data_IF_179614500473
#
_entry.id   IF_179614500473
#
_cell.length_a   1.000
_cell.length_b   1.000
_cell.length_c   1.000
_cell.angle_alpha   90.00
_cell.angle_beta   90.00
_cell.angle_gamma   90.00
#
_symmetry.space_group_name_H-M   'P 1'
#
loop_
_entity.id
_entity.type
_entity.pdbx_description
1 polymer ?
#
# COMPACT_ATOMS: atom_id res chain seq x y z
N UNK A 1 15.80 -33.38 -5.62
CA UNK A 1 15.58 -32.25 -7.01
C UNK A 1 15.07 -31.28 -6.74
N UNK A 2 16.32 -30.11 -7.01
CA UNK A 2 16.41 -28.92 -6.63
C UNK A 2 15.23 -28.28 -7.46
N UNK A 3 14.38 -27.58 -7.35
CA UNK A 3 13.45 -26.57 -8.11
C UNK A 3 14.60 -25.62 -8.83
N UNK A 4 14.60 -25.55 -10.37
CA UNK A 4 15.27 -24.65 -11.38
C UNK A 4 14.29 -23.25 -10.79
N UNK A 5 14.65 -22.42 -9.75
CA UNK A 5 14.25 -20.97 -10.21
C UNK A 5 14.28 -20.62 -11.60
N UNK A 6 13.27 -20.32 -12.24
CA UNK A 6 13.25 -19.85 -13.40
C UNK A 6 13.08 -18.34 -13.32
N UNK A 7 15.04 -18.17 -14.05
CA UNK A 7 15.01 -16.84 -14.28
C UNK A 7 14.39 -16.05 -14.81
N UNK A 8 13.69 -15.07 -13.95
CA UNK A 8 12.52 -13.71 -14.53
C UNK A 8 13.52 -13.50 -15.95
N UNK A 9 13.07 -13.42 -16.90
CA UNK A 9 14.03 -12.94 -18.16
C UNK A 9 14.07 -11.25 -17.89
N UNK A 10 15.31 -10.86 -18.33
CA UNK A 10 15.43 -9.55 -18.60
C UNK A 10 14.08 -8.60 -18.70
N UNK A 11 13.88 -7.38 -17.42
CA UNK A 11 13.06 -6.73 -17.76
C UNK A 11 13.17 -5.56 -18.51
N UNK A 12 12.09 -5.37 -19.41
CA UNK A 12 12.69 -4.48 -20.37
C UNK A 12 12.83 -3.15 -20.24
N UNK A 13 13.48 -2.07 -20.59
CA UNK A 13 14.26 -1.02 -19.56
C UNK A 13 13.40 0.47 -19.57
N UNK A 14 12.68 0.93 -18.31
CA UNK A 14 12.16 2.02 -17.88
C UNK A 14 12.82 2.64 -16.62
N UNK A 15 11.71 3.65 -16.27
CA UNK A 15 12.03 4.48 -14.92
C UNK A 15 11.96 3.56 -13.83
N UNK A 16 13.04 3.78 -13.07
CA UNK A 16 12.87 3.21 -11.66
C UNK A 16 13.37 3.85 -10.49
N UNK A 17 12.67 3.91 -9.36
CA UNK A 17 12.52 4.93 -8.13
C UNK A 17 11.10 4.39 -7.80
N UNK A 18 11.29 5.63 -6.56
CA UNK A 18 10.11 5.60 -5.74
C UNK A 18 9.10 6.67 -6.10
N UNK A 19 7.45 6.06 -5.91
CA UNK A 19 6.72 7.34 -6.51
C UNK A 19 6.04 7.57 -5.48
N UNK A 20 5.32 8.72 -4.59
CA UNK A 20 4.72 9.04 -3.67
C UNK A 20 3.47 9.23 -4.04
N UNK A 21 2.36 8.98 -3.80
CA UNK A 21 0.96 8.67 -3.62
C UNK A 21 0.57 9.26 -2.69
N UNK A 22 -0.94 10.41 -3.07
CA UNK A 22 -1.18 10.70 -2.10
C UNK A 22 -2.53 9.97 -2.41
N UNK A 23 -2.99 9.16 -1.81
CA UNK A 23 -3.98 7.44 -1.58
C UNK A 23 -5.38 8.36 -1.73
N UNK A 24 -6.62 8.17 -2.61
CA UNK A 24 -7.93 8.93 -1.93
C UNK A 24 -8.32 7.92 -1.29
N UNK A 25 -9.67 7.87 -0.52
CA UNK A 25 -10.39 7.20 0.57
C UNK A 25 -11.29 6.44 -0.53
N UNK A 26 -11.32 5.12 -0.03
CA UNK A 26 -12.38 3.86 -0.93
C UNK A 26 -11.05 3.63 -1.70
N UNK A 27 -9.86 3.88 -1.83
CA UNK A 27 -8.85 2.87 -2.72
C UNK A 27 -8.43 2.14 -1.71
N UNK A 28 -8.04 0.68 -2.10
CA UNK A 28 -7.05 -0.01 -1.56
C UNK A 28 -5.82 0.17 -1.94
N UNK A 29 -4.67 0.30 -0.61
CA UNK A 29 -2.89 0.03 -1.25
C UNK A 29 -3.10 -0.52 -2.30
N UNK A 30 -3.94 -1.75 -2.46
CA UNK A 30 -3.55 -2.72 -3.95
C UNK A 30 -4.01 -1.81 -4.85
N UNK A 31 -5.30 -1.17 -5.13
CA UNK A 31 -5.95 -0.49 -6.44
C UNK A 31 -4.66 0.40 -7.12
N UNK A 32 -3.90 1.21 -6.12
CA UNK A 32 -2.77 2.35 -6.48
C UNK A 32 -1.68 1.46 -6.80
N UNK A 33 -1.46 0.43 -6.59
CA UNK A 33 -0.23 -0.72 -7.15
C UNK A 33 -0.04 -0.82 -8.15
N UNK A 34 -2.09 -1.43 -8.90
CA UNK A 34 -2.19 -1.84 -10.04
C UNK A 34 -2.83 -0.39 -11.26
N UNK A 35 -3.40 0.42 -10.61
CA UNK A 35 -3.37 1.67 -11.51
C UNK A 35 -1.39 2.19 -11.56
N UNK A 36 -0.25 2.35 -10.77
CA UNK A 36 0.61 2.62 -11.35
C UNK A 36 1.47 1.21 -12.18
N UNK A 37 0.74 -0.20 -11.83
CA UNK A 37 1.12 -1.03 -12.86
C UNK A 37 0.98 -0.74 -14.56
N UNK A 38 -0.42 -0.10 -14.73
CA UNK A 38 -0.73 0.43 -15.99
C UNK A 38 0.06 1.73 -16.34
N UNK A 39 0.20 2.17 -15.84
CA UNK A 39 1.26 3.83 -15.86
C UNK A 39 2.32 3.44 -16.40
N UNK A 40 3.26 2.42 -15.68
CA UNK A 40 4.91 2.31 -15.68
C UNK A 40 4.99 1.07 -16.47
N UNK A 41 4.18 0.18 -16.85
CA UNK A 41 3.81 -1.15 -17.97
C UNK A 41 5.05 -1.98 -17.42
N UNK A 42 5.07 -1.87 -16.50
CA UNK A 42 5.24 -3.25 -15.15
C UNK A 42 5.14 -3.91 -13.93
N UNK A 43 4.76 -5.28 -13.89
CA UNK A 43 4.54 -5.67 -12.66
C UNK A 43 5.37 -5.39 -11.85
N UNK A 44 6.35 -4.96 -11.64
CA UNK A 44 7.32 -5.15 -10.51
C UNK A 44 6.99 -3.96 -9.86
N UNK A 45 5.80 -3.20 -9.08
CA UNK A 45 5.57 -2.37 -8.07
C UNK A 45 5.16 -2.61 -7.23
N UNK A 46 5.69 -2.77 -5.77
CA UNK A 46 4.73 -2.61 -4.47
C UNK A 46 4.93 -1.26 -3.91
N UNK A 47 3.79 -1.15 -2.47
CA UNK A 47 4.30 -0.36 -1.57
C UNK A 47 5.03 -0.22 -0.28
N UNK A 48 5.56 0.53 0.14
CA UNK A 48 6.01 0.83 1.60
C UNK A 48 5.77 0.62 2.71
N UNK A 49 3.95 0.27 2.91
CA UNK A 49 3.59 0.02 4.05
C UNK A 49 1.91 0.63 3.19
N UNK A 50 0.67 -0.48 4.38
CA UNK A 50 -0.40 -0.65 3.54
C UNK A 50 -1.17 0.93 4.59
N UNK A 51 -1.84 1.37 3.33
CA UNK A 51 -3.34 1.85 4.01
C UNK A 51 -4.57 1.41 3.58
N UNK A 52 -5.74 1.42 4.90
CA UNK A 52 -6.61 1.55 5.06
C UNK A 52 -7.27 2.15 4.19
N UNK A 53 -8.69 1.29 3.55
CA UNK A 53 -9.32 1.84 2.16
C UNK A 53 -9.94 2.99 2.76
N UNK A 54 -10.23 3.52 4.02
CA UNK A 54 -11.09 4.71 4.48
C UNK A 54 -9.68 5.81 4.72
N UNK A 55 -8.85 5.06 4.87
CA UNK A 55 -7.90 6.57 4.80
C UNK A 55 -7.51 7.42 3.28
N UNK A 56 -6.53 8.42 3.88
CA UNK A 56 -6.08 9.30 2.54
C UNK A 56 -4.55 9.45 2.88
N UNK A 57 -4.19 9.99 1.90
CA UNK A 57 -2.55 10.56 2.33
C UNK A 57 -1.76 9.66 1.77
N UNK A 58 -0.10 10.04 2.47
CA UNK A 58 0.98 9.66 1.86
C UNK A 58 1.30 7.66 1.54
N UNK A 59 1.15 7.08 0.45
CA UNK A 59 1.13 5.84 0.13
C UNK A 59 2.47 5.95 -1.18
N UNK A 60 4.14 5.31 -0.43
CA UNK A 60 4.97 5.21 -0.94
C UNK A 60 5.45 4.00 -2.05
N UNK A 61 5.10 4.14 -3.19
CA UNK A 61 5.44 2.69 -4.11
C UNK A 61 6.45 3.06 -4.72
N UNK A 62 7.23 1.77 -4.66
CA UNK A 62 8.51 1.81 -5.19
C UNK A 62 8.60 0.59 -6.56
N UNK A 63 9.38 1.22 -7.84
CA UNK A 63 8.70 0.94 -9.41
C UNK A 63 10.13 0.29 -9.74
N UNK A 64 10.16 -1.23 -10.39
CA UNK A 64 11.05 -1.78 -10.34
C UNK A 64 12.67 -2.09 -9.60
N UNK A 65 13.54 -1.59 -9.82
CA UNK A 65 14.75 -2.66 -9.35
C UNK A 65 14.56 -1.21 -7.58
N UNK A 66 14.09 -0.10 -7.87
CA UNK A 66 13.91 0.17 -6.53
C UNK A 66 12.74 -1.09 -5.41
N UNK A 67 12.36 -1.54 -5.95
CA UNK A 67 11.53 -3.24 -5.05
C UNK A 67 12.47 -3.59 -3.84
N UNK A 68 13.92 -3.74 -4.53
CA UNK A 68 14.64 -4.01 -3.50
C UNK A 68 14.78 -3.56 -2.91
N UNK A 69 14.76 -2.05 -2.59
CA UNK A 69 15.59 -1.01 -1.33
C UNK A 69 13.73 -1.31 -0.07
N UNK A 70 12.60 -1.67 -0.59
CA UNK A 70 11.74 -1.59 0.25
C UNK A 70 11.92 -1.90 1.28
N UNK A 71 12.69 -3.00 1.67
CA UNK A 71 13.30 -3.73 3.00
C UNK A 71 14.15 -2.74 4.01
N UNK A 72 14.66 -1.60 3.14
CA UNK A 72 15.35 -0.67 3.85
C UNK A 72 15.06 0.73 4.45
N UNK A 73 13.92 0.98 4.06
CA UNK A 73 13.34 2.03 4.13
C UNK A 73 11.76 2.12 4.44
N UNK A 74 11.15 0.59 4.97
CA UNK A 74 9.87 0.48 4.97
C UNK A 74 9.75 1.04 6.71
N UNK A 75 10.66 0.67 7.12
CA UNK A 75 10.77 0.56 8.78
C UNK A 75 11.16 2.28 9.19
N UNK A 76 10.20 3.33 9.17
CA UNK A 76 10.42 5.00 9.16
C UNK A 76 9.18 5.14 10.07
N UNK A 77 9.44 6.43 10.85
CA UNK A 77 8.36 6.70 11.32
C UNK A 77 7.08 7.31 10.51
N UNK A 78 5.85 7.16 11.23
CA UNK A 78 4.73 7.43 10.21
C UNK A 78 3.59 8.27 11.58
N UNK A 79 3.46 9.51 10.69
CA UNK A 79 2.54 10.47 11.35
C UNK A 79 0.94 10.18 10.77
N UNK A 80 0.22 10.47 11.56
CA UNK A 80 -1.79 9.70 11.44
C UNK A 80 -2.08 10.95 12.02
N UNK A 81 -3.18 11.19 11.29
CA UNK A 81 -4.37 12.16 11.64
C UNK A 81 -5.61 11.48 11.44
N UNK A 82 -6.45 11.52 13.05
CA UNK A 82 -7.34 10.93 12.58
C UNK A 82 -8.56 11.43 13.80
N UNK A 83 -10.20 10.98 13.53
CA UNK A 83 -11.18 11.24 14.35
C UNK A 83 -11.34 9.85 15.02
N UNK A 84 -11.16 10.04 16.54
CA UNK A 84 -11.93 8.29 17.72
C UNK A 84 -13.00 8.87 18.15
N UNK A 85 -14.65 8.48 17.22
CA UNK A 85 -15.52 8.01 17.92
C UNK A 85 -15.83 7.28 18.89
N UNK A 86 -15.92 7.78 20.75
CA UNK A 86 -15.69 7.25 21.68
C UNK A 86 -17.10 6.68 22.07
N UNK A 87 -17.59 5.32 22.72
CA UNK A 87 -18.45 5.31 23.42
C UNK A 87 -18.82 3.67 22.15
N UNK A 88 -18.57 3.65 21.38
CA UNK A 88 -18.77 2.79 19.99
C UNK A 88 -18.19 1.75 19.69
N UNK A 89 -18.19 0.69 19.51
CA UNK A 89 -17.45 -0.83 18.65
C UNK A 89 -18.00 -1.31 17.50
N UNK A 90 -17.03 -1.10 16.11
CA UNK A 90 -17.27 -2.03 14.88
C UNK A 90 -16.73 -3.07 15.03
N UNK A 91 -16.95 -3.81 14.60
CA UNK A 91 -16.17 -5.24 14.02
C UNK A 91 -14.93 -4.82 12.89
N UNK A 92 -15.08 -4.10 12.58
CA UNK A 92 -13.25 -3.49 11.61
C UNK A 92 -12.71 -2.45 12.35
N UNK A 93 -12.96 -1.78 13.43
CA UNK A 93 -12.37 -0.94 14.10
C UNK A 93 -12.14 0.31 13.78
N UNK A 94 -13.31 0.41 12.72
CA UNK A 94 -13.06 1.65 12.20
C UNK A 94 -14.87 2.08 11.72
N UNK A 95 -14.99 3.38 11.00
CA UNK A 95 -16.26 3.85 11.03
C UNK A 95 -17.05 3.33 9.45
N UNK A 96 -16.28 2.35 8.67
CA UNK A 96 -16.80 1.58 7.94
C UNK A 96 -17.60 0.65 8.32
N UNK A 97 -17.12 0.00 9.60
CA UNK A 97 -17.61 -1.72 10.25
C UNK A 97 -18.81 -1.85 10.78
N UNK A 98 -19.53 -2.68 11.19
CA UNK A 98 -21.06 -2.67 11.52
C UNK A 98 -20.95 -2.45 13.65
N UNK A 99 -21.82 -1.73 13.73
CA UNK A 99 -21.99 -1.72 15.27
C UNK A 99 -21.78 -3.40 15.86
N UNK A 100 -20.86 -3.21 16.81
CA UNK A 100 -21.31 -4.47 17.79
C UNK A 100 -21.41 -3.84 19.43
N UNK A 101 -21.15 -2.67 19.38
CA UNK A 101 -21.84 -2.35 20.84
C UNK A 101 -21.86 -0.68 20.47
N UNK A 102 -22.43 -0.51 21.86
CA UNK A 102 -22.43 1.42 22.28
C UNK A 102 -22.77 1.46 23.45
N UNK A 103 -22.13 2.61 23.70
CA UNK A 103 -21.81 2.92 25.23
C UNK A 103 -22.56 4.04 25.65
N UNK A 104 -23.40 4.50 26.50
CA UNK A 104 -24.14 5.63 27.17
C UNK A 104 -23.58 6.45 28.36
#
# INVERSE_FOLDING_TARGET
MARQGKRRGAEAPGASGFLVVDKPAGWTSHDVVDAARGWFGTRRVGHLGTLDPLATGVLPLAIRAATKLVTYVQDRDKGYAGAIRLGRVTDTLDAEGRVLREYS
#
